data_IF_690155631162
#
_entry.id   IF_690155631162
#
_cell.length_a   1.000
_cell.length_b   1.000
_cell.length_c   1.000
_cell.angle_alpha   90.00
_cell.angle_beta   90.00
_cell.angle_gamma   90.00
#
_symmetry.space_group_name_H-M   'P 1'
#
loop_
_entity.id
_entity.type
_entity.pdbx_description
1 polymer ?
2 non-polymer ?
3 non-polymer ?
4 non-polymer ?
5 non-polymer ?
6 water ?
#
# COMPACT_ATOMS: atom_id res chain seq x y z
N UNK A 13 -18.06 -12.82 -14.80
CA UNK A 13 -16.71 -13.34 -14.98
C UNK A 13 -15.83 -12.92 -13.81
N UNK A 14 -15.33 -13.91 -13.06
CA UNK A 14 -14.54 -13.61 -11.88
C UNK A 14 -13.20 -12.97 -12.28
N UNK A 15 -12.65 -12.23 -11.32
CA UNK A 15 -11.36 -11.60 -11.49
C UNK A 15 -10.28 -12.63 -11.84
N UNK A 16 -9.41 -12.27 -12.78
CA UNK A 16 -8.26 -13.10 -13.13
C UNK A 16 -7.03 -12.46 -12.51
N UNK A 17 -6.38 -13.09 -11.54
CA UNK A 17 -5.20 -12.48 -10.89
C UNK A 17 -4.10 -12.20 -11.89
N UNK A 18 -3.55 -11.00 -11.91
CA UNK A 18 -2.34 -10.72 -12.72
C UNK A 18 -1.18 -11.63 -12.33
N UNK A 19 -0.18 -11.77 -13.19
CA UNK A 19 1.03 -12.52 -12.82
C UNK A 19 1.73 -11.88 -11.64
N UNK A 20 2.49 -12.69 -10.93
CA UNK A 20 3.17 -12.22 -9.73
C UNK A 20 4.39 -11.38 -10.08
N UNK A 21 4.60 -10.30 -9.32
CA UNK A 21 5.77 -9.46 -9.48
C UNK A 21 6.98 -10.19 -8.87
N UNK A 22 8.20 -9.73 -9.16
CA UNK A 22 9.38 -10.40 -8.59
C UNK A 22 9.44 -10.26 -7.08
N UNK A 23 9.94 -11.29 -6.43
CA UNK A 23 10.23 -11.27 -5.01
C UNK A 23 11.71 -11.57 -4.82
N UNK A 24 12.39 -10.72 -4.06
CA UNK A 24 13.81 -10.91 -3.78
C UNK A 24 14.00 -11.29 -2.32
N UNK A 25 14.91 -12.23 -2.08
CA UNK A 25 15.25 -12.67 -0.74
C UNK A 25 16.76 -12.47 -0.57
N UNK A 26 17.19 -11.22 -0.36
CA UNK A 26 18.63 -10.94 -0.29
C UNK A 26 19.32 -11.67 0.86
N UNK A 27 20.53 -12.16 0.59
CA UNK A 27 21.39 -12.63 1.66
C UNK A 27 21.78 -11.47 2.57
N UNK A 28 22.41 -11.80 3.70
CA UNK A 28 22.84 -10.74 4.60
C UNK A 28 23.81 -9.79 3.91
N UNK A 29 24.70 -10.33 3.08
CA UNK A 29 25.64 -9.48 2.34
C UNK A 29 24.90 -8.56 1.37
N UNK A 30 23.92 -9.11 0.62
CA UNK A 30 23.16 -8.28 -0.30
C UNK A 30 22.26 -7.28 0.41
N UNK A 31 21.87 -7.56 1.66
CA UNK A 31 20.94 -6.73 2.42
C UNK A 31 21.61 -5.55 3.11
N UNK A 32 22.74 -5.07 2.59
CA UNK A 32 23.50 -4.09 3.36
C UNK A 32 22.86 -2.70 3.30
N UNK A 33 22.40 -2.27 2.12
CA UNK A 33 21.75 -0.96 2.04
C UNK A 33 20.79 -0.92 0.87
N UNK A 34 19.60 -0.32 1.04
CA UNK A 34 18.56 -0.43 0.01
C UNK A 34 18.93 0.20 -1.32
N UNK A 35 19.71 1.28 -1.31
CA UNK A 35 20.00 1.98 -2.56
C UNK A 35 20.84 1.11 -3.51
N UNK A 36 21.91 0.50 -2.99
CA UNK A 36 22.71 -0.37 -3.84
C UNK A 36 21.93 -1.60 -4.26
N UNK A 37 21.13 -2.17 -3.34
CA UNK A 37 20.35 -3.35 -3.69
C UNK A 37 19.34 -3.04 -4.80
N UNK A 38 18.59 -1.95 -4.64
CA UNK A 38 17.59 -1.57 -5.65
C UNK A 38 18.27 -1.29 -6.99
N UNK A 39 19.43 -0.65 -6.95
CA UNK A 39 20.18 -0.43 -8.18
C UNK A 39 20.57 -1.72 -8.88
N UNK A 40 20.88 -2.76 -8.12
CA UNK A 40 21.25 -4.04 -8.71
C UNK A 40 20.05 -4.79 -9.28
N UNK A 41 18.90 -4.75 -8.60
CA UNK A 41 17.74 -5.47 -9.11
C UNK A 41 16.98 -4.68 -10.17
N UNK A 42 17.37 -3.43 -10.40
CA UNK A 42 16.61 -2.57 -11.31
C UNK A 42 16.38 -3.16 -12.70
N UNK A 43 17.35 -3.81 -13.37
CA UNK A 43 17.06 -4.31 -14.73
C UNK A 43 15.85 -5.22 -14.77
N UNK A 44 15.56 -5.93 -13.69
CA UNK A 44 14.34 -6.73 -13.68
C UNK A 44 13.15 -5.96 -13.14
N UNK A 45 13.30 -5.35 -11.96
CA UNK A 45 12.15 -4.79 -11.28
C UNK A 45 11.57 -3.58 -12.01
N UNK A 46 12.41 -2.82 -12.72
CA UNK A 46 11.85 -1.69 -13.43
C UNK A 46 10.96 -2.14 -14.60
N UNK A 47 11.10 -3.41 -15.03
CA UNK A 47 10.24 -3.97 -16.06
C UNK A 47 8.93 -4.51 -15.49
N UNK A 48 8.77 -4.56 -14.17
CA UNK A 48 7.51 -4.96 -13.57
C UNK A 48 6.87 -3.84 -12.75
N UNK A 49 7.55 -2.70 -12.60
CA UNK A 49 7.01 -1.57 -11.86
C UNK A 49 7.08 -1.67 -10.36
N UNK A 50 6.68 -2.82 -9.81
CA UNK A 50 6.80 -3.07 -8.38
C UNK A 50 7.59 -4.35 -8.17
N UNK A 51 8.21 -4.45 -7.00
CA UNK A 51 8.80 -5.72 -6.57
C UNK A 51 8.67 -5.84 -5.07
N UNK A 52 8.89 -7.05 -4.56
CA UNK A 52 8.81 -7.32 -3.14
C UNK A 52 10.18 -7.76 -2.64
N UNK A 53 10.56 -7.32 -1.45
CA UNK A 53 11.84 -7.70 -0.85
C UNK A 53 11.57 -8.28 0.53
N UNK A 54 12.01 -9.51 0.74
CA UNK A 54 11.93 -10.21 2.00
C UNK A 54 13.27 -10.10 2.72
N UNK A 55 13.35 -9.39 3.84
CA UNK A 55 14.63 -9.28 4.56
C UNK A 55 15.06 -10.63 5.11
N UNK A 56 16.31 -10.76 5.55
CA UNK A 56 16.73 -12.00 6.19
C UNK A 56 15.86 -12.33 7.40
N UNK A 57 15.68 -13.62 7.63
CA UNK A 57 14.72 -14.09 8.62
C UNK A 57 14.89 -13.40 9.97
N UNK A 58 16.13 -13.19 10.41
CA UNK A 58 16.38 -12.63 11.72
C UNK A 58 16.34 -11.11 11.75
N UNK A 59 16.04 -10.44 10.63
CA UNK A 59 15.87 -8.98 10.66
C UNK A 59 14.43 -8.69 11.06
N UNK A 60 14.23 -8.31 12.32
CA UNK A 60 12.88 -8.09 12.87
C UNK A 60 12.84 -6.82 13.69
N UNK A 61 12.49 -5.69 13.08
CA UNK A 61 12.39 -4.44 13.83
C UNK A 61 11.23 -4.50 14.81
N UNK A 62 11.42 -4.00 16.03
CA UNK A 62 10.31 -3.89 16.97
C UNK A 62 9.42 -2.70 16.61
N UNK A 63 8.15 -2.83 16.94
CA UNK A 63 7.17 -1.80 16.59
C UNK A 63 7.27 -0.65 17.59
N UNK A 64 7.53 0.56 17.11
CA UNK A 64 7.94 1.65 17.98
C UNK A 64 6.92 2.78 18.11
N UNK A 65 5.73 2.64 17.53
CA UNK A 65 4.70 3.65 17.73
C UNK A 65 4.25 3.68 19.19
N UNK A 66 3.76 4.85 19.61
CA UNK A 66 3.15 5.00 20.94
C UNK A 66 1.70 4.54 20.84
N UNK A 67 1.49 3.24 21.10
CA UNK A 67 0.17 2.62 20.90
C UNK A 67 -0.85 3.19 21.86
N UNK A 68 -0.41 3.59 23.06
CA UNK A 68 -1.34 4.13 24.05
C UNK A 68 -2.10 5.34 23.50
N UNK A 69 -1.37 6.33 23.00
CA UNK A 69 -1.98 7.58 22.56
C UNK A 69 -2.39 7.59 21.09
N UNK A 70 -2.22 6.48 20.37
CA UNK A 70 -2.45 6.47 18.92
C UNK A 70 -3.95 6.60 18.65
N UNK A 71 -4.37 7.78 18.21
CA UNK A 71 -5.76 8.08 17.93
C UNK A 71 -5.86 8.67 16.53
N UNK A 72 -6.88 8.27 15.78
CA UNK A 72 -6.97 8.78 14.41
C UNK A 72 -8.42 8.68 13.93
N UNK A 73 -8.73 9.49 12.93
CA UNK A 73 -10.05 9.46 12.29
C UNK A 73 -9.86 9.02 10.84
N UNK A 74 -10.21 7.80 10.51
CA UNK A 74 -9.97 7.29 9.15
C UNK A 74 -10.97 7.85 8.17
N UNK A 75 -10.58 7.83 6.89
CA UNK A 75 -11.46 8.31 5.85
C UNK A 75 -12.42 7.21 5.44
N UNK A 76 -13.62 7.61 5.06
CA UNK A 76 -14.64 6.64 4.65
C UNK A 76 -14.45 6.34 3.17
N UNK A 77 -14.54 5.06 2.79
CA UNK A 77 -14.38 4.64 1.40
C UNK A 77 -15.58 3.81 0.95
N UNK A 78 -16.30 4.29 -0.07
CA UNK A 78 -17.38 3.54 -0.70
C UNK A 78 -16.81 2.87 -1.96
N UNK A 79 -16.76 1.54 -1.94
CA UNK A 79 -16.05 0.82 -3.00
C UNK A 79 -16.63 1.12 -4.38
N UNK A 80 -17.95 1.24 -4.48
CA UNK A 80 -18.61 1.37 -5.77
C UNK A 80 -19.00 2.81 -6.12
N UNK A 81 -18.30 3.82 -5.55
CA UNK A 81 -18.74 5.20 -5.76
C UNK A 81 -18.71 5.59 -7.23
N UNK A 82 -17.73 5.10 -8.00
CA UNK A 82 -17.65 5.50 -9.39
C UNK A 82 -18.76 4.86 -10.22
N UNK A 83 -18.92 3.54 -10.08
CA UNK A 83 -19.99 2.86 -10.81
C UNK A 83 -21.35 3.42 -10.43
N UNK A 84 -21.49 3.93 -9.21
CA UNK A 84 -22.76 4.47 -8.72
C UNK A 84 -23.11 5.83 -9.32
N UNK A 85 -22.25 6.41 -10.16
CA UNK A 85 -22.57 7.69 -10.80
C UNK A 85 -22.84 7.52 -12.29
N UNK A 96 -24.70 9.12 2.93
CA UNK A 96 -24.02 10.30 3.45
C UNK A 96 -23.33 10.01 4.77
N UNK A 97 -22.27 9.19 4.74
CA UNK A 97 -21.48 8.87 5.92
C UNK A 97 -20.21 9.69 5.94
N UNK A 98 -19.84 10.19 7.11
CA UNK A 98 -18.71 11.09 7.26
C UNK A 98 -17.64 10.50 8.17
N UNK A 99 -16.39 10.92 7.94
CA UNK A 99 -15.25 10.51 8.74
C UNK A 99 -15.29 11.26 10.06
N UNK A 100 -16.19 10.81 10.95
CA UNK A 100 -16.34 11.40 12.27
C UNK A 100 -16.01 10.42 13.39
N UNK A 101 -15.81 9.14 13.08
CA UNK A 101 -15.50 8.14 14.10
C UNK A 101 -14.00 8.18 14.39
N UNK A 102 -13.64 8.55 15.62
CA UNK A 102 -12.26 8.46 16.07
C UNK A 102 -12.01 7.07 16.62
N UNK A 103 -10.85 6.51 16.32
CA UNK A 103 -10.45 5.20 16.83
C UNK A 103 -9.12 5.31 17.54
N UNK A 104 -8.87 4.35 18.41
CA UNK A 104 -7.52 3.97 18.78
C UNK A 104 -7.08 2.83 17.85
N UNK A 105 -5.79 2.52 17.87
CA UNK A 105 -5.33 1.34 17.13
C UNK A 105 -6.15 0.12 17.52
N UNK A 106 -6.44 -0.03 18.80
CA UNK A 106 -7.13 -1.24 19.28
C UNK A 106 -8.59 -1.25 18.82
N UNK A 107 -9.30 -0.12 18.98
CA UNK A 107 -10.70 -0.11 18.61
C UNK A 107 -10.87 -0.21 17.09
N UNK A 108 -9.93 0.35 16.32
CA UNK A 108 -9.99 0.15 14.87
C UNK A 108 -9.77 -1.31 14.52
N UNK A 109 -8.81 -1.97 15.17
CA UNK A 109 -8.60 -3.39 14.92
C UNK A 109 -9.81 -4.23 15.30
N UNK A 110 -10.46 -3.90 16.42
CA UNK A 110 -11.66 -4.64 16.79
C UNK A 110 -12.74 -4.47 15.73
N UNK A 111 -12.96 -3.24 15.28
CA UNK A 111 -13.90 -2.96 14.20
C UNK A 111 -13.52 -3.70 12.92
N UNK A 112 -12.23 -3.70 12.57
CA UNK A 112 -11.80 -4.28 11.31
C UNK A 112 -11.99 -5.79 11.30
N UNK A 113 -11.59 -6.45 12.39
CA UNK A 113 -11.72 -7.89 12.46
C UNK A 113 -13.20 -8.30 12.47
N UNK A 114 -14.03 -7.55 13.21
CA UNK A 114 -15.47 -7.84 13.25
C UNK A 114 -16.09 -7.69 11.87
N UNK A 115 -15.69 -6.66 11.12
CA UNK A 115 -16.22 -6.45 9.78
C UNK A 115 -15.89 -7.63 8.88
N UNK A 116 -14.62 -8.02 8.85
CA UNK A 116 -14.19 -9.06 7.94
C UNK A 116 -14.80 -10.40 8.30
N UNK A 117 -14.77 -10.75 9.59
CA UNK A 117 -15.29 -12.06 9.98
C UNK A 117 -16.79 -12.13 9.76
N UNK A 118 -17.50 -11.01 9.95
CA UNK A 118 -18.92 -10.98 9.65
C UNK A 118 -19.18 -11.04 8.14
N UNK A 119 -18.36 -10.33 7.36
CA UNK A 119 -18.57 -10.31 5.91
C UNK A 119 -18.41 -11.70 5.31
N UNK A 120 -17.34 -12.40 5.67
CA UNK A 120 -17.07 -13.70 5.09
C UNK A 120 -17.60 -14.87 5.91
N UNK A 121 -18.14 -14.62 7.11
CA UNK A 121 -18.69 -15.68 7.96
C UNK A 121 -17.64 -16.74 8.28
N UNK A 122 -16.42 -16.31 8.55
CA UNK A 122 -15.36 -17.21 8.97
C UNK A 122 -14.32 -16.40 9.73
N UNK A 123 -13.43 -17.06 10.48
CA UNK A 123 -12.37 -16.30 11.17
C UNK A 123 -11.49 -15.56 10.17
N UNK A 124 -10.98 -14.39 10.58
CA UNK A 124 -10.32 -13.49 9.62
C UNK A 124 -9.14 -14.17 8.95
N UNK A 125 -8.37 -14.96 9.72
CA UNK A 125 -7.17 -15.57 9.16
C UNK A 125 -7.48 -16.68 8.18
N UNK A 126 -8.71 -17.19 8.17
CA UNK A 126 -9.07 -18.32 7.31
C UNK A 126 -9.56 -17.89 5.94
N UNK A 127 -9.77 -16.60 5.72
CA UNK A 127 -10.28 -16.15 4.42
C UNK A 127 -9.13 -16.15 3.42
N UNK A 128 -9.24 -16.88 2.32
CA UNK A 128 -8.13 -16.93 1.35
C UNK A 128 -7.92 -15.56 0.72
N UNK A 129 -6.65 -15.21 0.52
CA UNK A 129 -6.32 -13.93 -0.12
C UNK A 129 -6.99 -13.81 -1.49
N UNK A 130 -7.09 -14.92 -2.24
CA UNK A 130 -7.72 -14.90 -3.56
C UNK A 130 -9.21 -14.55 -3.48
N UNK A 131 -9.88 -14.95 -2.40
CA UNK A 131 -11.31 -14.66 -2.27
C UNK A 131 -11.55 -13.19 -1.92
N UNK A 132 -10.76 -12.62 -1.00
CA UNK A 132 -10.90 -11.18 -0.73
C UNK A 132 -10.62 -10.38 -2.01
N UNK A 133 -9.59 -10.77 -2.75
CA UNK A 133 -9.29 -10.12 -4.03
C UNK A 133 -10.47 -10.20 -4.99
N UNK A 134 -11.02 -11.40 -5.20
CA UNK A 134 -12.15 -11.55 -6.12
C UNK A 134 -13.35 -10.72 -5.66
N UNK A 135 -13.60 -10.71 -4.36
CA UNK A 135 -14.78 -10.01 -3.84
C UNK A 135 -14.59 -8.50 -3.87
N UNK A 136 -13.37 -8.03 -3.56
CA UNK A 136 -13.07 -6.60 -3.69
C UNK A 136 -13.45 -6.08 -5.07
N UNK A 137 -12.96 -6.73 -6.12
CA UNK A 137 -13.21 -6.21 -7.47
C UNK A 137 -14.66 -6.39 -7.87
N UNK A 138 -15.33 -7.43 -7.39
CA UNK A 138 -16.77 -7.54 -7.62
C UNK A 138 -17.50 -6.35 -7.00
N UNK A 139 -17.15 -6.00 -5.77
CA UNK A 139 -17.86 -4.95 -5.04
C UNK A 139 -17.61 -3.59 -5.65
N UNK A 140 -16.40 -3.37 -6.18
CA UNK A 140 -16.08 -2.10 -6.80
C UNK A 140 -16.98 -1.82 -7.99
N UNK A 141 -17.38 -2.86 -8.72
CA UNK A 141 -18.22 -2.68 -9.89
C UNK A 141 -19.69 -2.97 -9.62
N UNK A 142 -20.06 -3.36 -8.40
CA UNK A 142 -21.43 -3.77 -8.11
C UNK A 142 -22.33 -2.55 -7.92
N UNK A 143 -23.49 -2.57 -8.58
CA UNK A 143 -24.48 -1.52 -8.39
C UNK A 143 -25.52 -1.90 -7.33
N UNK A 144 -25.65 -3.19 -7.03
CA UNK A 144 -26.72 -3.65 -6.15
C UNK A 144 -26.30 -3.72 -4.69
N UNK A 145 -25.00 -3.69 -4.40
CA UNK A 145 -24.49 -3.80 -3.03
C UNK A 145 -23.53 -2.65 -2.77
N UNK A 146 -23.81 -1.86 -1.73
CA UNK A 146 -22.98 -0.72 -1.36
C UNK A 146 -22.19 -1.11 -0.11
N UNK A 147 -20.91 -1.39 -0.28
CA UNK A 147 -20.03 -1.71 0.84
C UNK A 147 -19.17 -0.50 1.13
N UNK A 148 -19.06 -0.15 2.40
CA UNK A 148 -18.38 1.05 2.86
C UNK A 148 -17.39 0.65 3.94
N UNK A 149 -16.13 1.06 3.79
CA UNK A 149 -15.08 0.74 4.75
C UNK A 149 -14.35 2.03 5.11
N UNK A 150 -13.34 1.90 5.98
CA UNK A 150 -12.58 3.01 6.52
C UNK A 150 -11.10 2.72 6.42
N UNK A 151 -10.31 3.78 6.20
CA UNK A 151 -8.87 3.63 6.00
C UNK A 151 -8.14 4.72 6.77
N UNK A 152 -7.29 4.31 7.72
CA UNK A 152 -6.42 5.28 8.36
C UNK A 152 -5.24 5.62 7.46
N UNK A 153 -5.44 6.52 6.51
CA UNK A 153 -4.43 6.86 5.52
C UNK A 153 -3.90 8.27 5.77
N UNK A 154 -2.76 8.59 5.19
CA UNK A 154 -2.11 9.90 5.41
C UNK A 154 -1.99 10.27 6.90
N UNK A 155 -1.50 9.32 7.70
CA UNK A 155 -1.15 9.58 9.11
C UNK A 155 0.35 9.85 9.15
N UNK A 156 0.74 11.07 9.50
CA UNK A 156 2.16 11.41 9.50
C UNK A 156 2.87 10.70 10.65
N UNK A 157 4.11 10.25 10.39
CA UNK A 157 4.90 9.66 11.46
C UNK A 157 5.37 10.70 12.46
N UNK A 158 5.29 11.99 12.10
CA UNK A 158 5.65 13.03 13.06
C UNK A 158 4.65 13.10 14.22
N UNK A 159 3.41 12.63 14.00
CA UNK A 159 2.36 12.82 14.99
C UNK A 159 2.44 11.80 16.11
N UNK A 160 2.51 10.50 15.77
CA UNK A 160 2.59 9.47 16.81
C UNK A 160 3.88 8.69 16.76
N UNK A 161 4.85 9.12 15.95
CA UNK A 161 6.09 8.38 15.83
C UNK A 161 6.06 7.42 14.66
N UNK A 162 7.26 7.05 14.23
CA UNK A 162 7.41 6.02 13.23
C UNK A 162 7.18 4.64 13.86
N UNK A 163 6.82 3.68 13.01
CA UNK A 163 6.82 2.29 13.43
C UNK A 163 8.20 1.73 13.67
N UNK A 164 9.24 2.31 13.03
CA UNK A 164 10.63 1.96 13.27
C UNK A 164 11.16 2.73 14.48
N UNK A 165 12.07 2.13 15.25
CA UNK A 165 12.77 2.92 16.27
C UNK A 165 13.58 4.02 15.63
N UNK A 166 13.59 5.20 16.26
CA UNK A 166 14.32 6.37 15.78
C UNK A 166 15.07 6.99 16.95
N UNK A 167 16.31 7.40 16.70
CA UNK A 167 17.10 8.11 17.72
C UNK A 167 16.63 9.57 17.78
N UNK A 168 15.39 9.74 18.23
CA UNK A 168 14.78 11.07 18.29
C UNK A 168 14.74 11.65 19.70
N UNK A 169 14.69 10.82 20.73
CA UNK A 169 14.56 11.25 22.09
C UNK A 169 13.13 11.25 22.61
N UNK A 170 12.14 11.19 21.71
CA UNK A 170 10.75 11.14 22.13
C UNK A 170 10.42 9.81 22.78
N UNK A 171 10.97 8.71 22.26
CA UNK A 171 10.80 7.39 22.83
C UNK A 171 12.17 6.82 23.17
N UNK A 172 12.17 5.86 24.10
CA UNK A 172 13.40 5.19 24.50
C UNK A 172 13.72 4.05 23.53
N UNK A 173 15.01 3.91 23.21
CA UNK A 173 15.47 2.81 22.36
C UNK A 173 16.31 1.88 23.24
N UNK A 174 15.93 0.61 23.28
CA UNK A 174 16.71 -0.42 23.96
C UNK A 174 17.95 -0.76 23.14
N UNK A 175 18.96 -1.40 23.75
CA UNK A 175 20.15 -1.77 22.97
C UNK A 175 19.82 -2.66 21.78
N UNK A 176 18.92 -3.63 21.95
CA UNK A 176 18.53 -4.52 20.86
C UNK A 176 17.83 -3.75 19.74
N UNK A 177 17.33 -2.55 20.02
CA UNK A 177 16.64 -1.74 19.03
C UNK A 177 17.56 -0.85 18.21
N UNK A 178 18.78 -0.60 18.70
CA UNK A 178 19.61 0.44 18.08
C UNK A 178 19.99 0.07 16.66
N UNK A 179 20.30 -1.21 16.44
CA UNK A 179 20.59 -1.68 15.08
C UNK A 179 19.49 -1.26 14.11
N UNK A 180 18.24 -1.33 14.54
CA UNK A 180 17.15 -0.97 13.65
C UNK A 180 16.99 0.54 13.52
N UNK A 181 17.28 1.28 14.60
CA UNK A 181 17.26 2.73 14.49
C UNK A 181 18.29 3.23 13.48
N UNK A 182 19.36 2.47 13.27
CA UNK A 182 20.45 2.88 12.39
C UNK A 182 20.44 2.16 11.05
N UNK A 183 19.55 1.19 10.85
CA UNK A 183 19.55 0.42 9.61
C UNK A 183 19.22 1.31 8.41
N UNK A 184 19.90 1.07 7.29
CA UNK A 184 19.52 1.71 6.04
C UNK A 184 18.13 1.36 5.56
N UNK A 185 17.54 0.27 6.07
CA UNK A 185 16.20 -0.15 5.70
C UNK A 185 15.13 0.43 6.63
N UNK A 186 15.52 1.07 7.72
CA UNK A 186 14.61 1.94 8.45
C UNK A 186 14.20 3.09 7.53
N UNK A 187 12.90 3.19 7.24
CA UNK A 187 12.42 4.17 6.27
C UNK A 187 12.74 5.61 6.67
N UNK A 188 12.97 5.86 7.96
CA UNK A 188 13.41 7.18 8.39
C UNK A 188 14.83 7.51 7.93
N UNK A 189 15.59 6.53 7.44
CA UNK A 189 16.97 6.73 7.02
C UNK A 189 17.12 6.74 5.50
N UNK A 190 16.01 6.80 4.75
CA UNK A 190 16.08 6.85 3.29
C UNK A 190 16.43 8.26 2.83
N UNK A 191 17.24 8.40 1.77
CA UNK A 191 17.50 9.74 1.22
C UNK A 191 16.25 10.26 0.54
N UNK A 192 15.83 11.47 0.93
CA UNK A 192 14.59 12.06 0.41
C UNK A 192 14.81 13.40 -0.25
N UNK A 193 16.02 13.94 -0.22
CA UNK A 193 16.31 15.20 -0.89
C UNK A 193 16.66 14.94 -2.35
N UNK A 194 16.21 15.83 -3.24
CA UNK A 194 16.51 15.76 -4.65
C UNK A 194 17.47 16.88 -5.03
N UNK A 195 18.42 16.56 -5.91
CA UNK A 195 19.39 17.55 -6.37
C UNK A 195 18.69 18.66 -7.16
N UNK A 196 18.96 19.91 -6.78
CA UNK A 196 18.39 21.06 -7.46
C UNK A 196 19.35 22.23 -7.32
N UNK A 197 19.22 23.20 -8.21
CA UNK A 197 20.03 24.40 -8.15
C UNK A 197 19.41 25.42 -7.19
N UNK A 209 10.52 15.87 4.35
CA UNK A 209 9.77 14.68 3.99
C UNK A 209 9.96 13.57 5.02
N UNK A 210 8.85 13.06 5.54
CA UNK A 210 8.86 12.03 6.57
C UNK A 210 8.00 10.86 6.11
N UNK A 211 8.17 9.69 6.71
CA UNK A 211 7.30 8.56 6.36
C UNK A 211 5.86 8.81 6.76
N UNK A 212 4.94 8.20 6.02
CA UNK A 212 3.51 8.22 6.32
C UNK A 212 3.09 6.83 6.77
N UNK A 213 2.02 6.78 7.57
CA UNK A 213 1.52 5.53 8.13
C UNK A 213 0.13 5.21 7.58
N UNK A 214 -0.16 3.91 7.47
CA UNK A 214 -1.42 3.45 6.88
C UNK A 214 -1.97 2.33 7.75
N UNK A 215 -3.12 2.56 8.37
CA UNK A 215 -3.79 1.54 9.17
C UNK A 215 -4.93 1.01 8.34
N UNK A 216 -4.82 -0.25 7.90
CA UNK A 216 -5.76 -0.83 6.98
C UNK A 216 -6.78 -1.75 7.63
N UNK A 217 -7.90 -1.93 6.92
CA UNK A 217 -8.89 -2.98 7.18
C UNK A 217 -9.23 -3.66 5.87
N UNK A 218 -9.94 -4.78 5.95
CA UNK A 218 -10.39 -5.47 4.74
C UNK A 218 -11.12 -4.51 3.81
N UNK A 219 -10.66 -4.46 2.56
CA UNK A 219 -11.19 -3.75 1.40
C UNK A 219 -10.79 -2.28 1.38
N UNK A 220 -10.12 -1.76 2.42
CA UNK A 220 -9.59 -0.41 2.29
C UNK A 220 -8.55 -0.39 1.18
N UNK A 221 -8.47 0.71 0.44
CA UNK A 221 -7.79 0.63 -0.84
C UNK A 221 -7.21 1.97 -1.27
N UNK A 222 -6.33 1.90 -2.27
CA UNK A 222 -5.78 3.10 -2.92
C UNK A 222 -5.82 2.91 -4.42
N UNK A 223 -6.20 3.99 -5.12
CA UNK A 223 -6.40 4.01 -6.57
C UNK A 223 -5.06 4.00 -7.30
N UNK A 224 -5.15 3.88 -8.63
CA UNK A 224 -3.95 3.96 -9.46
C UNK A 224 -3.33 5.36 -9.41
N UNK A 225 -2.02 5.41 -9.18
CA UNK A 225 -1.33 6.70 -9.13
C UNK A 225 0.17 6.47 -9.31
N UNK A 226 0.86 7.56 -9.64
CA UNK A 226 2.31 7.62 -9.54
C UNK A 226 2.65 8.73 -8.54
N UNK A 227 3.93 8.80 -8.17
CA UNK A 227 4.36 9.72 -7.11
C UNK A 227 4.71 11.07 -7.70
N UNK A 228 4.58 12.10 -6.88
CA UNK A 228 5.12 13.40 -7.25
C UNK A 228 6.58 13.26 -7.64
N UNK A 229 6.99 14.00 -8.68
CA UNK A 229 8.36 13.97 -9.20
C UNK A 229 8.77 12.60 -9.76
N UNK A 230 7.78 11.74 -10.01
CA UNK A 230 8.04 10.35 -10.45
C UNK A 230 9.00 9.63 -9.50
N UNK A 231 8.91 9.94 -8.21
CA UNK A 231 9.82 9.34 -7.23
C UNK A 231 9.58 7.83 -7.08
N UNK A 232 10.62 7.13 -6.64
CA UNK A 232 10.45 5.81 -6.03
C UNK A 232 9.63 5.95 -4.76
N UNK A 233 9.05 4.82 -4.33
CA UNK A 233 8.52 4.71 -2.99
C UNK A 233 8.91 3.35 -2.41
N UNK A 234 9.13 3.31 -1.11
CA UNK A 234 9.41 2.06 -0.42
C UNK A 234 8.40 1.93 0.71
N UNK A 235 7.89 0.71 0.91
CA UNK A 235 6.73 0.47 1.73
C UNK A 235 7.01 -0.74 2.63
N UNK A 236 6.81 -0.59 3.93
CA UNK A 236 7.06 -1.68 4.88
C UNK A 236 5.78 -2.01 5.64
N UNK A 237 5.41 -3.29 5.65
CA UNK A 237 4.24 -3.75 6.41
C UNK A 237 4.76 -4.20 7.77
N UNK A 238 4.51 -3.36 8.80
CA UNK A 238 5.01 -3.66 10.14
C UNK A 238 4.36 -4.91 10.71
N UNK A 239 3.03 -5.02 10.58
CA UNK A 239 2.31 -6.18 11.13
C UNK A 239 0.93 -6.24 10.50
N UNK A 240 0.26 -7.37 10.71
CA UNK A 240 -1.12 -7.55 10.31
C UNK A 240 -1.28 -8.39 9.05
N UNK A 241 -2.51 -8.39 8.55
CA UNK A 241 -2.85 -9.16 7.38
C UNK A 241 -2.26 -8.52 6.12
N UNK A 242 -2.15 -9.26 5.02
CA UNK A 242 -1.37 -8.78 3.87
C UNK A 242 -1.99 -7.57 3.18
N UNK A 243 -1.15 -6.88 2.42
CA UNK A 243 -1.54 -5.76 1.57
C UNK A 243 -1.38 -6.23 0.12
N UNK A 244 -2.46 -6.20 -0.64
CA UNK A 244 -2.39 -6.68 -2.01
C UNK A 244 -2.12 -5.51 -2.95
N UNK A 245 -1.16 -5.69 -3.85
CA UNK A 245 -0.62 -4.65 -4.73
C UNK A 245 -0.85 -5.01 -6.19
N UNK A 246 -1.02 -3.97 -7.01
CA UNK A 246 -0.91 -4.09 -8.45
C UNK A 246 0.04 -3.01 -8.94
N UNK A 247 0.85 -3.35 -9.93
CA UNK A 247 1.86 -2.44 -10.45
C UNK A 247 1.95 -2.57 -11.95
N UNK A 248 2.32 -1.45 -12.58
CA UNK A 248 2.48 -1.33 -14.02
C UNK A 248 3.87 -0.75 -14.29
N UNK A 249 4.70 -1.38 -15.13
CA UNK A 249 6.03 -0.82 -15.41
C UNK A 249 5.94 0.54 -16.07
N UNK A 250 6.96 1.37 -15.84
CA UNK A 250 6.94 2.74 -16.34
C UNK A 250 6.89 2.80 -17.87
N UNK A 251 7.43 1.80 -18.57
CA UNK A 251 7.36 1.87 -20.02
C UNK A 251 5.92 1.82 -20.53
N UNK A 252 4.98 1.40 -19.69
CA UNK A 252 3.57 1.37 -20.05
C UNK A 252 2.76 2.50 -19.40
N UNK A 253 3.43 3.51 -18.83
CA UNK A 253 2.70 4.57 -18.12
C UNK A 253 1.71 5.29 -19.05
N UNK A 254 2.17 5.67 -20.25
CA UNK A 254 1.31 6.42 -21.15
C UNK A 254 0.17 5.55 -21.70
N UNK A 255 0.41 4.25 -21.85
CA UNK A 255 -0.67 3.34 -22.26
C UNK A 255 -1.75 3.28 -21.19
N UNK A 256 -1.36 3.16 -19.93
CA UNK A 256 -2.34 3.18 -18.84
C UNK A 256 -3.10 4.50 -18.83
N UNK A 257 -2.39 5.62 -19.01
CA UNK A 257 -3.06 6.91 -18.95
C UNK A 257 -4.05 7.06 -20.09
N UNK A 258 -3.75 6.45 -21.24
CA UNK A 258 -4.68 6.48 -22.37
C UNK A 258 -5.93 5.65 -22.07
N UNK A 259 -5.77 4.44 -21.54
CA UNK A 259 -6.91 3.60 -21.19
C UNK A 259 -7.76 4.30 -20.13
N UNK A 260 -7.11 4.92 -19.15
CA UNK A 260 -7.82 5.63 -18.11
C UNK A 260 -8.66 6.78 -18.70
N UNK A 261 -8.09 7.51 -19.66
CA UNK A 261 -8.83 8.62 -20.25
C UNK A 261 -9.98 8.12 -21.11
N UNK A 262 -9.79 7.02 -21.83
CA UNK A 262 -10.85 6.47 -22.66
C UNK A 262 -12.04 6.01 -21.83
N UNK A 263 -11.79 5.41 -20.68
CA UNK A 263 -12.85 4.78 -19.90
C UNK A 263 -13.30 5.58 -18.69
N UNK A 264 -12.63 6.69 -18.37
CA UNK A 264 -13.06 7.50 -17.24
C UNK A 264 -14.35 8.23 -17.57
N UNK A 265 -15.16 8.54 -16.55
CA UNK A 265 -16.33 9.41 -16.78
C UNK A 265 -15.92 10.68 -17.50
N UNK A 266 -16.78 11.15 -18.40
CA UNK A 266 -16.48 12.34 -19.18
C UNK A 266 -16.26 13.55 -18.30
N UNK A 267 -16.92 13.62 -17.14
CA UNK A 267 -16.75 14.75 -16.24
C UNK A 267 -15.37 14.77 -15.62
N UNK A 268 -14.73 13.60 -15.47
CA UNK A 268 -13.38 13.55 -14.92
C UNK A 268 -12.31 13.41 -16.01
N UNK A 269 -12.71 13.25 -17.28
CA UNK A 269 -11.75 12.91 -18.31
C UNK A 269 -10.69 14.00 -18.48
N UNK A 270 -11.12 15.26 -18.39
CA UNK A 270 -10.30 16.44 -18.62
C UNK A 270 -9.61 16.97 -17.37
N UNK A 271 -9.69 16.27 -16.25
CA UNK A 271 -9.10 16.78 -15.03
C UNK A 271 -7.57 16.60 -15.06
N UNK A 272 -6.83 17.54 -14.46
CA UNK A 272 -5.39 17.33 -14.27
C UNK A 272 -5.10 16.00 -13.57
N UNK A 273 -3.95 15.42 -13.92
CA UNK A 273 -3.57 14.10 -13.42
C UNK A 273 -3.59 14.04 -11.90
N UNK A 274 -3.09 15.10 -11.23
CA UNK A 274 -3.03 15.09 -9.77
C UNK A 274 -4.42 14.97 -9.16
N UNK A 275 -5.43 15.53 -9.82
CA UNK A 275 -6.81 15.42 -9.33
C UNK A 275 -7.49 14.15 -9.83
N UNK A 276 -7.28 13.79 -11.10
CA UNK A 276 -7.87 12.56 -11.61
C UNK A 276 -7.40 11.33 -10.83
N UNK A 277 -6.15 11.35 -10.36
CA UNK A 277 -5.61 10.25 -9.58
C UNK A 277 -6.37 10.01 -8.28
N UNK A 278 -7.20 10.96 -7.86
CA UNK A 278 -7.99 10.76 -6.65
C UNK A 278 -9.13 9.78 -6.88
N UNK A 279 -9.49 9.51 -8.15
CA UNK A 279 -10.64 8.65 -8.47
C UNK A 279 -10.30 7.70 -9.60
N UNK A 280 -9.02 7.40 -9.80
CA UNK A 280 -8.62 6.49 -10.88
C UNK A 280 -8.72 5.03 -10.44
N UNK A 281 -9.92 4.59 -10.06
CA UNK A 281 -10.13 3.19 -9.71
C UNK A 281 -10.40 2.42 -10.98
N UNK A 282 -9.69 1.32 -11.18
CA UNK A 282 -9.85 0.53 -12.40
C UNK A 282 -9.44 -0.91 -12.14
N UNK A 283 -10.33 -1.82 -12.52
CA UNK A 283 -10.04 -3.25 -12.44
C UNK A 283 -8.78 -3.57 -13.25
N UNK A 284 -7.79 -4.25 -12.65
CA UNK A 284 -6.58 -4.64 -13.40
C UNK A 284 -6.87 -5.40 -14.67
N UNK A 285 -7.92 -6.23 -14.72
CA UNK A 285 -8.21 -7.00 -15.92
C UNK A 285 -8.62 -6.10 -17.08
N UNK A 286 -9.24 -4.95 -16.79
CA UNK A 286 -9.57 -3.99 -17.85
C UNK A 286 -8.30 -3.46 -18.48
N UNK A 287 -7.31 -3.09 -17.65
CA UNK A 287 -6.03 -2.66 -18.19
C UNK A 287 -5.36 -3.78 -18.97
N UNK A 288 -5.42 -5.01 -18.44
CA UNK A 288 -4.81 -6.14 -19.12
C UNK A 288 -5.47 -6.42 -20.47
N UNK A 289 -6.81 -6.25 -20.54
CA UNK A 289 -7.49 -6.46 -21.82
C UNK A 289 -7.10 -5.41 -22.85
N UNK A 290 -6.66 -4.24 -22.40
CA UNK A 290 -6.21 -3.19 -23.29
C UNK A 290 -4.70 -3.23 -23.54
N UNK A 291 -4.03 -4.33 -23.19
CA UNK A 291 -2.63 -4.52 -23.50
C UNK A 291 -1.65 -3.95 -22.50
N UNK A 292 -2.12 -3.46 -21.36
CA UNK A 292 -1.27 -2.91 -20.30
C UNK A 292 -0.73 -4.06 -19.45
N UNK A 293 0.59 -4.19 -19.28
CA UNK A 293 1.11 -5.22 -18.38
C UNK A 293 0.86 -4.83 -16.92
N UNK A 294 0.30 -5.78 -16.16
CA UNK A 294 0.03 -5.57 -14.74
C UNK A 294 0.61 -6.75 -13.96
N UNK A 295 1.23 -6.46 -12.82
CA UNK A 295 1.75 -7.48 -11.93
C UNK A 295 1.15 -7.27 -10.55
N UNK A 296 1.06 -8.34 -9.78
CA UNK A 296 0.44 -8.32 -8.45
C UNK A 296 1.41 -8.88 -7.42
N UNK A 297 1.10 -8.62 -6.15
CA UNK A 297 1.73 -9.34 -5.06
C UNK A 297 0.89 -9.18 -3.79
N UNK A 298 1.01 -10.17 -2.89
CA UNK A 298 0.54 -10.04 -1.52
C UNK A 298 1.76 -9.73 -0.67
N UNK A 299 1.82 -8.51 -0.14
CA UNK A 299 2.86 -8.13 0.78
C UNK A 299 2.48 -8.57 2.18
N UNK A 300 3.29 -9.45 2.79
CA UNK A 300 3.02 -9.96 4.12
C UNK A 300 3.82 -9.17 5.15
N UNK A 301 3.42 -9.32 6.43
CA UNK A 301 4.12 -8.63 7.50
C UNK A 301 5.62 -8.91 7.46
N UNK A 302 6.41 -7.85 7.63
CA UNK A 302 7.86 -7.94 7.61
C UNK A 302 8.49 -7.82 6.23
N UNK A 303 7.71 -7.56 5.19
CA UNK A 303 8.23 -7.48 3.83
C UNK A 303 8.09 -6.06 3.29
N UNK A 304 9.02 -5.69 2.42
CA UNK A 304 9.02 -4.41 1.72
C UNK A 304 8.45 -4.56 0.33
N UNK A 305 7.81 -3.49 -0.15
CA UNK A 305 7.47 -3.33 -1.56
C UNK A 305 8.11 -2.03 -2.03
N UNK A 306 8.82 -2.08 -3.17
CA UNK A 306 9.40 -0.90 -3.80
C UNK A 306 8.62 -0.63 -5.09
N UNK A 307 8.22 0.63 -5.30
CA UNK A 307 7.69 1.06 -6.58
C UNK A 307 8.75 1.89 -7.29
N UNK A 308 8.88 1.69 -8.60
CA UNK A 308 9.94 2.35 -9.36
C UNK A 308 9.42 3.66 -9.94
N UNK A 309 10.31 4.52 -10.43
CA UNK A 309 9.87 5.83 -10.97
C UNK A 309 8.80 5.67 -12.05
N UNK A 310 7.68 6.36 -11.86
CA UNK A 310 6.58 6.41 -12.83
C UNK A 310 5.92 5.06 -13.04
N UNK A 311 6.01 4.18 -12.04
CA UNK A 311 5.32 2.89 -12.05
C UNK A 311 3.96 3.07 -11.40
N UNK A 312 2.90 3.01 -12.20
CA UNK A 312 1.56 3.16 -11.63
C UNK A 312 1.29 2.00 -10.68
N UNK A 313 0.66 2.29 -9.56
CA UNK A 313 0.33 1.23 -8.63
C UNK A 313 -0.99 1.51 -7.93
N UNK A 314 -1.60 0.45 -7.43
CA UNK A 314 -2.84 0.53 -6.69
C UNK A 314 -2.86 -0.69 -5.76
N UNK A 315 -3.88 -0.75 -4.91
CA UNK A 315 -3.97 -1.90 -4.03
C UNK A 315 -5.09 -1.84 -3.03
N UNK A 316 -5.16 -2.88 -2.20
CA UNK A 316 -6.14 -2.94 -1.13
C UNK A 316 -5.61 -3.84 -0.02
N UNK A 317 -6.13 -3.67 1.19
CA UNK A 317 -5.68 -4.44 2.34
C UNK A 317 -6.58 -5.66 2.55
N UNK A 318 -5.96 -6.78 2.92
CA UNK A 318 -6.69 -8.02 3.17
C UNK A 318 -7.37 -8.02 4.53
N UNK A 319 -6.94 -7.15 5.44
CA UNK A 319 -7.49 -7.12 6.78
C UNK A 319 -6.75 -6.08 7.59
N UNK A 320 -6.93 -6.15 8.91
CA UNK A 320 -6.28 -5.22 9.83
C UNK A 320 -4.76 -5.28 9.69
N UNK A 321 -4.12 -4.14 9.38
CA UNK A 321 -2.66 -4.12 9.24
C UNK A 321 -2.15 -2.71 9.44
N UNK A 322 -0.82 -2.57 9.39
CA UNK A 322 -0.15 -1.32 9.73
C UNK A 322 1.09 -1.22 8.85
N UNK A 323 1.10 -0.22 7.97
CA UNK A 323 2.17 -0.02 6.99
C UNK A 323 2.80 1.35 7.16
N UNK A 324 4.02 1.48 6.65
CA UNK A 324 4.78 2.73 6.67
C UNK A 324 5.46 2.89 5.32
N UNK A 325 5.45 4.12 4.78
CA UNK A 325 5.88 4.32 3.40
C UNK A 325 6.53 5.69 3.28
N UNK A 326 7.53 5.78 2.40
CA UNK A 326 8.18 7.07 2.12
C UNK A 326 8.64 7.08 0.67
N UNK A 327 8.68 8.29 0.09
CA UNK A 327 9.19 8.48 -1.26
C UNK A 327 10.68 8.83 -1.20
N UNK A 328 11.43 8.34 -2.18
CA UNK A 328 12.86 8.63 -2.20
C UNK A 328 13.32 8.74 -3.65
N UNK A 329 14.42 9.45 -3.85
CA UNK A 329 15.02 9.59 -5.16
C UNK A 329 16.43 9.04 -5.14
N UNK A 330 16.92 8.67 -6.32
CA UNK A 330 18.25 8.07 -6.44
C UNK A 330 19.24 9.08 -7.03
#
# INVERSE_FOLDING_TARGET
HNMAGVGPGGYAAEFVPPPECPVFEPSWEEFTDPLSFIGRIRPLAEKTGICKIRPPKDWQPPFACEVKSFRFTPRVQRLNELEAMTRVRPREAFGFEQAVREYTLQSFGEMADNFKSDYFNMPVHMVPTELVEKEFWRLVSSIEEDVIVEYGADISSKDFGSGFPVKDGRRKILPEEEEYALSGWNLNNMPVLEQSVLAHINVDISGMKVPWLYVGMCFSSFCWHIEDHWSYSINYLHWGEPKTWYGVPSHAAEQLEEVMRELAPELFESQPDLLHQLVTIMNPNVLMEHGVPVYRTNQCAGEFVVTFPRAYHSGFNQGYNFAEAVNFCT
#
